data_IF_728653356025
#
_entry.id   IF_728653356025
#
_cell.length_a   1.000
_cell.length_b   1.000
_cell.length_c   1.000
_cell.angle_alpha   90.00
_cell.angle_beta   90.00
_cell.angle_gamma   90.00
#
_symmetry.space_group_name_H-M   'P 1'
#
loop_
_entity.id
_entity.type
_entity.pdbx_description
1 polymer ?
#
# COMPACT_ATOMS: atom_id res chain seq x y z
N UNK A 1 31.56 1.95 -9.27
CA UNK A 1 31.44 2.45 -8.25
C UNK A 1 30.36 1.42 -7.94
N UNK A 2 30.42 1.19 -6.63
CA UNK A 2 29.64 0.55 -5.55
C UNK A 2 28.47 1.11 -6.05
N UNK A 3 27.31 1.12 -5.88
CA UNK A 3 25.84 1.89 -5.32
C UNK A 3 25.88 2.03 -3.93
N UNK A 4 25.88 3.27 -3.20
CA UNK A 4 25.18 3.24 -1.54
C UNK A 4 24.05 2.72 -1.05
N UNK A 5 23.99 2.60 -0.16
CA UNK A 5 22.88 1.68 0.55
C UNK A 5 21.86 2.84 0.29
N UNK A 6 21.41 3.65 0.03
CA UNK A 6 20.25 4.76 -0.36
C UNK A 6 20.53 4.41 -1.75
N UNK A 7 20.79 4.38 -2.32
CA UNK A 7 20.65 4.17 -3.98
C UNK A 7 20.26 2.84 -4.06
N UNK A 8 20.64 2.30 -3.67
CA UNK A 8 20.00 0.18 -3.74
C UNK A 8 18.66 0.32 -3.23
N UNK A 9 18.22 1.02 -1.67
CA UNK A 9 16.66 1.37 -1.73
C UNK A 9 16.09 2.10 -2.28
N UNK A 10 16.60 3.28 -2.85
CA UNK A 10 15.44 3.75 -4.02
C UNK A 10 15.38 3.35 -5.29
N UNK A 11 16.40 2.56 -5.79
CA UNK A 11 16.43 1.83 -7.13
C UNK A 11 15.31 0.09 -6.64
N UNK A 12 15.28 -0.45 -5.50
CA UNK A 12 14.27 -1.27 -5.09
C UNK A 12 12.99 -0.56 -5.42
N UNK A 13 12.58 0.50 -4.16
CA UNK A 13 11.28 1.21 -4.76
C UNK A 13 11.13 1.64 -5.76
N UNK A 14 11.81 2.19 -6.85
CA UNK A 14 11.45 2.64 -8.16
C UNK A 14 10.72 1.44 -8.57
N UNK A 15 11.33 0.17 -8.70
CA UNK A 15 11.05 -0.99 -9.40
C UNK A 15 9.63 -1.90 -9.33
N UNK A 16 9.57 -1.26 -8.39
CA UNK A 16 8.26 -1.31 -7.21
C UNK A 16 7.15 -0.99 -8.48
N UNK A 17 5.73 -2.18 -8.81
CA UNK A 17 4.62 -1.61 -9.16
C UNK A 17 3.89 -0.85 -8.35
N UNK A 18 3.01 0.34 -8.11
CA UNK A 18 2.10 0.41 -7.23
C UNK A 18 1.17 1.19 -7.97
N UNK A 19 -0.06 0.43 -7.04
CA UNK A 19 -1.34 0.25 -7.79
C UNK A 19 -2.41 0.29 -7.01
N UNK A 20 -3.88 0.33 -7.27
CA UNK A 20 -5.00 -0.11 -6.68
C UNK A 20 -5.59 -1.48 -7.53
N UNK A 21 -6.04 -2.17 -6.65
CA UNK A 21 -6.36 -3.90 -7.03
C UNK A 21 -6.87 -3.96 -7.87
N UNK A 22 -8.06 -2.97 -8.52
CA UNK A 22 -8.71 -2.98 -9.55
C UNK A 22 -8.53 -1.59 -10.78
N UNK A 23 -7.55 -1.16 -10.39
CA UNK A 23 -6.34 -0.16 -11.26
C UNK A 23 -6.91 0.86 -11.72
N UNK A 24 -8.63 1.27 -10.67
CA UNK A 24 -8.87 2.32 -10.52
C UNK A 24 -8.56 3.54 -9.87
N UNK A 25 -8.26 5.00 -10.45
CA UNK A 25 -8.19 5.81 -8.85
C UNK A 25 -8.16 5.84 -7.62
N UNK A 26 -7.21 5.11 -6.69
CA UNK A 26 -7.37 5.56 -5.50
C UNK A 26 -8.81 6.34 -4.67
N UNK A 27 -8.78 7.92 -5.16
CA UNK A 27 -9.69 8.93 -5.07
C UNK A 27 -10.86 8.47 -5.58
N UNK A 28 -11.13 8.14 -6.51
CA UNK A 28 -12.72 7.48 -6.75
C UNK A 28 -13.13 6.67 -5.80
N UNK A 29 -12.46 5.56 -5.94
CA UNK A 29 -12.94 3.80 -5.73
C UNK A 29 -12.82 3.56 -3.87
N UNK A 30 -11.96 4.97 -3.11
CA UNK A 30 -11.64 4.38 -2.01
C UNK A 30 -10.49 3.54 -1.74
N UNK A 31 -9.94 2.37 -2.50
CA UNK A 31 -9.37 1.52 -2.57
C UNK A 31 -7.56 2.25 -1.96
N UNK A 32 -6.84 1.11 -1.63
CA UNK A 32 -5.46 1.54 -1.14
C UNK A 32 -4.68 1.59 -1.96
N UNK A 33 -4.01 2.71 -2.39
CA UNK A 33 -2.95 2.19 -3.18
C UNK A 33 -1.78 1.31 -2.20
N UNK A 34 -0.96 0.72 -3.27
CA UNK A 34 -0.12 -0.11 -2.04
C UNK A 34 0.72 -0.72 -3.52
N UNK A 35 1.77 -1.06 -3.24
CA UNK A 35 2.50 -2.01 -4.26
C UNK A 35 2.19 -3.31 -4.52
N UNK A 36 1.89 -3.73 -5.81
CA UNK A 36 1.63 -4.87 -6.55
C UNK A 36 1.76 -6.38 -5.43
N UNK A 37 3.22 -6.72 -4.93
CA UNK A 37 3.61 -7.57 -4.08
C UNK A 37 2.68 -7.71 -2.93
N UNK A 38 2.80 -6.22 -2.33
CA UNK A 38 1.56 -5.99 -1.31
C UNK A 38 0.44 -7.11 -1.50
N UNK A 39 -0.56 -6.24 -2.19
CA UNK A 39 -1.64 -6.51 -2.88
C UNK A 39 -1.68 -8.22 -2.72
N UNK A 40 -0.78 -8.67 -3.57
CA UNK A 40 -0.96 -9.90 -3.79
C UNK A 40 -0.98 -10.92 -2.76
N UNK A 41 -0.01 -10.26 -1.76
CA UNK A 41 0.21 -11.26 -0.42
C UNK A 41 -0.99 -10.87 0.57
N UNK A 42 -2.02 -10.22 0.18
CA UNK A 42 -3.26 -10.11 0.84
C UNK A 42 -4.45 -10.87 0.47
N UNK A 43 -5.25 -11.39 1.51
CA UNK A 43 -6.40 -12.35 0.97
C UNK A 43 -7.27 -11.05 0.39
N UNK A 44 -8.25 -11.68 -0.12
CA UNK A 44 -9.79 -10.66 0.04
C UNK A 44 -10.39 -9.97 0.49
N UNK A 45 -10.46 -10.43 2.23
CA UNK A 45 -10.98 -10.02 3.26
C UNK A 45 -10.22 -8.89 3.75
N UNK A 46 -8.66 -9.62 4.08
CA UNK A 46 -7.96 -8.71 4.56
C UNK A 46 -7.62 -7.01 3.63
N UNK A 47 -8.06 -7.31 2.01
CA UNK A 47 -7.87 -6.25 1.63
C UNK A 47 -9.18 -5.82 1.27
N UNK A 48 -10.07 -6.07 1.24
CA UNK A 48 -11.57 -5.08 2.02
C UNK A 48 -11.48 -4.38 3.20
N UNK A 49 -10.91 -5.09 3.89
CA UNK A 49 -10.82 -5.08 5.33
C UNK A 49 -10.10 -3.31 5.42
N UNK A 50 -8.83 -2.83 4.63
CA UNK A 50 -8.52 -2.79 4.76
C UNK A 50 -8.80 -1.32 3.46
N UNK A 51 -9.86 -1.06 2.70
CA UNK A 51 -10.52 -0.68 2.02
C UNK A 51 -11.68 0.24 2.93
N UNK A 52 -12.35 -0.54 3.35
CA UNK A 52 -13.56 -0.09 4.73
C UNK A 52 -13.38 0.51 4.97
N UNK A 53 -11.90 0.75 6.21
CA UNK A 53 -10.95 1.29 6.78
C UNK A 53 -10.61 2.68 6.07
N UNK A 54 -9.96 2.91 4.98
CA UNK A 54 -9.86 4.21 3.96
C UNK A 54 -11.33 4.80 3.98
N UNK A 55 -11.96 3.96 3.44
CA UNK A 55 -13.50 4.72 2.85
C UNK A 55 -14.01 5.26 3.91
N UNK A 56 -14.45 4.72 5.75
CA UNK A 56 -14.71 4.96 6.88
C UNK A 56 -14.23 6.08 7.12
N UNK A 57 -13.06 6.61 7.05
CA UNK A 57 -11.83 7.65 7.44
C UNK A 57 -11.98 9.14 6.52
N UNK A 58 -11.77 8.37 5.12
CA UNK A 58 -12.20 9.65 4.04
C UNK A 58 -13.93 10.16 4.30
N UNK A 59 -14.49 9.52 4.87
CA UNK A 59 -15.96 9.95 4.82
C UNK A 59 -16.09 10.90 5.83
N UNK A 60 -15.24 10.30 7.03
CA UNK A 60 -15.15 11.60 8.09
C UNK A 60 -13.98 12.88 7.63
N UNK A 61 -13.85 12.91 6.78
CA UNK A 61 -12.84 14.06 6.77
C UNK A 61 -11.20 13.68 7.16
N UNK A 62 -10.76 12.95 7.10
CA UNK A 62 -9.58 12.14 7.62
C UNK A 62 -8.68 12.49 6.12
N UNK A 63 -7.55 13.32 6.60
CA UNK A 63 -6.90 13.31 5.60
C UNK A 63 -5.89 12.06 5.12
N UNK A 64 -5.44 11.76 6.78
CA UNK A 64 -4.57 9.91 7.02
C UNK A 64 -5.79 9.30 7.53
N UNK A 65 -5.75 7.83 7.14
CA UNK A 65 -6.63 6.90 7.56
C UNK A 65 -5.59 5.39 7.53
N UNK A 66 -5.24 5.32 8.97
CA UNK A 66 -4.48 4.35 8.94
C UNK A 66 -4.62 2.94 8.11
N UNK A 67 -4.07 1.46 8.24
CA UNK A 67 -4.38 0.42 8.15
C UNK A 67 -4.73 -0.28 9.36
N UNK A 68 -5.68 -1.39 9.17
CA UNK A 68 -5.84 -2.16 10.44
C UNK A 68 -3.98 -2.90 10.60
N UNK A 69 -4.25 -2.62 11.50
CA UNK A 69 -2.42 -3.03 12.16
C UNK A 69 -1.95 -4.26 11.98
N UNK A 70 -3.02 -5.23 11.59
CA UNK A 70 -2.43 -6.71 11.61
C UNK A 70 -2.10 -6.58 9.65
N UNK A 71 -2.66 -6.40 8.76
CA UNK A 71 -2.92 -5.68 7.65
C UNK A 71 -1.18 -4.81 7.64
N UNK A 72 -1.32 -3.76 8.43
CA UNK A 72 0.08 -2.75 7.98
C UNK A 72 1.37 -3.37 8.08
N UNK A 73 1.68 -3.86 9.24
CA UNK A 73 2.94 -5.06 9.36
C UNK A 73 2.68 -5.80 8.55
N UNK A 74 2.10 -6.27 7.62
CA UNK A 74 2.22 -7.40 6.62
C UNK A 74 2.53 -6.46 5.36
N UNK A 75 1.81 -5.62 5.30
CA UNK A 75 1.95 -4.72 4.03
C UNK A 75 3.90 -3.92 4.19
N UNK A 76 3.90 -3.60 5.29
CA UNK A 76 4.95 -3.12 5.63
C UNK A 76 6.80 -3.08 5.41
N UNK A 77 6.24 -5.01 5.11
CA UNK A 77 8.14 -5.29 4.23
C UNK A 77 7.60 -5.00 2.91
N UNK A 78 6.55 -5.09 2.26
CA UNK A 78 6.94 -4.57 0.78
C UNK A 78 7.44 -3.40 0.73
N UNK A 79 6.61 -2.33 2.01
CA UNK A 79 7.26 -0.98 1.16
C UNK A 79 8.70 -0.58 1.42
N UNK A 80 9.63 -1.29 3.11
CA UNK A 80 10.86 -1.14 3.11
C UNK A 80 11.95 -0.95 2.47
N UNK A 81 11.04 -1.07 0.93
CA UNK A 81 12.73 -1.58 0.01
C UNK A 81 13.49 -3.01 0.47
N UNK A 82 12.53 -4.11 0.67
CA UNK A 82 13.51 -5.32 0.84
C UNK A 82 14.91 -4.94 1.69
#
# INVERSE_FOLDING_TARGET
MALAKSQKSLKRWTKQKWRTKSGKPSGKTGERYLPEKAIKSLTPAEYAATTRAKRAGTRKGKQFVRQPKRIAKKTARFRKGG
#
